data_IF_895144800908
#
_entry.id   IF_895144800908
#
_cell.length_a   1.000
_cell.length_b   1.000
_cell.length_c   1.000
_cell.angle_alpha   90.00
_cell.angle_beta   90.00
_cell.angle_gamma   90.00
#
_symmetry.space_group_name_H-M   'P 1'
#
loop_
_entity.id
_entity.type
_entity.pdbx_description
1 polymer ?
#
# COMPACT_ATOMS: atom_id res chain seq x y z
N UNK A 1 35.92 16.10 -4.93
CA UNK A 1 34.57 16.11 -6.04
C UNK A 1 34.11 14.86 -6.70
N UNK A 2 34.85 13.29 -6.14
CA UNK A 2 34.70 12.34 -6.81
C UNK A 2 33.96 11.18 -6.02
N UNK A 3 33.36 11.27 -5.27
CA UNK A 3 32.46 10.15 -3.95
C UNK A 3 31.02 10.38 -4.52
N UNK A 4 30.19 11.96 -5.09
CA UNK A 4 28.89 12.17 -5.11
C UNK A 4 28.85 11.76 -6.53
N UNK A 5 29.54 11.57 -7.25
CA UNK A 5 29.06 10.88 -8.81
C UNK A 5 28.94 9.57 -9.18
N UNK A 6 29.76 9.07 -8.20
CA UNK A 6 30.03 7.34 -8.11
C UNK A 6 28.60 6.59 -7.36
N UNK A 7 28.50 7.18 -6.25
CA UNK A 7 27.25 6.67 -5.53
C UNK A 7 26.39 6.87 -6.72
N UNK A 8 25.96 8.15 -7.31
CA UNK A 8 24.55 8.03 -8.40
C UNK A 8 24.79 6.87 -9.36
N UNK A 9 25.85 6.35 -9.97
CA UNK A 9 25.98 5.49 -10.79
C UNK A 9 25.81 4.26 -10.56
N UNK A 10 26.04 3.91 -9.53
CA UNK A 10 25.92 2.44 -8.62
C UNK A 10 24.41 2.33 -8.44
N UNK A 11 23.69 3.33 -8.16
CA UNK A 11 22.34 3.53 -8.02
C UNK A 11 21.76 3.08 -8.96
N UNK A 12 22.14 4.05 -9.94
CA UNK A 12 21.30 3.47 -11.45
C UNK A 12 20.97 2.86 -11.53
N UNK A 13 21.98 1.45 -12.13
CA UNK A 13 22.09 0.42 -12.57
C UNK A 13 21.05 -0.68 -11.65
N UNK A 14 20.65 -0.75 -10.40
CA UNK A 14 20.15 -1.27 -9.92
C UNK A 14 18.55 -0.95 -9.90
N UNK A 15 18.70 1.01 -10.05
CA UNK A 15 17.03 1.23 -10.21
C UNK A 15 16.72 0.82 -11.77
N UNK A 16 17.81 0.91 -12.38
CA UNK A 16 17.69 0.41 -14.16
C UNK A 16 16.76 -1.21 -14.08
N UNK A 17 17.45 -1.77 -13.62
CA UNK A 17 16.92 -3.21 -13.34
C UNK A 17 15.78 -3.84 -12.66
N UNK A 18 15.38 -2.61 -11.60
CA UNK A 18 14.64 -2.72 -11.12
C UNK A 18 13.18 -2.41 -11.76
N UNK A 19 13.35 -1.45 -12.35
CA UNK A 19 12.33 -0.54 -13.61
C UNK A 19 12.35 -1.72 -14.35
N UNK A 20 12.61 -2.26 -15.09
CA UNK A 20 12.53 -3.37 -15.92
C UNK A 20 11.59 -4.43 -15.47
N UNK A 21 12.31 -5.35 -14.17
CA UNK A 21 11.58 -6.49 -13.52
C UNK A 21 10.75 -5.89 -13.02
N UNK A 22 10.23 -4.67 -12.25
CA UNK A 22 8.75 -4.30 -12.36
C UNK A 22 8.24 -3.83 -13.29
N UNK A 23 8.36 -3.74 -14.20
CA UNK A 23 7.79 -3.13 -15.37
C UNK A 23 7.11 -1.87 -15.13
N UNK A 24 7.61 -0.77 -14.75
CA UNK A 24 7.46 0.13 -14.08
C UNK A 24 6.79 0.94 -15.29
N UNK A 25 7.26 1.65 -16.17
CA UNK A 25 6.63 1.92 -17.44
C UNK A 25 4.95 1.78 -17.95
N UNK A 26 4.75 0.39 -17.54
CA UNK A 26 3.61 0.22 -18.17
C UNK A 26 2.52 0.12 -16.60
N UNK A 27 2.83 0.07 -15.43
CA UNK A 27 2.39 0.85 -14.10
C UNK A 27 2.11 2.46 -14.26
N UNK A 28 3.02 3.29 -14.55
CA UNK A 28 2.69 4.36 -15.18
C UNK A 28 1.85 4.99 -16.06
N UNK A 29 1.61 3.99 -17.20
CA UNK A 29 0.81 4.05 -18.22
C UNK A 29 -0.54 3.50 -17.58
N UNK A 30 -0.91 2.69 -16.77
CA UNK A 30 -1.99 2.14 -16.12
C UNK A 30 -2.63 2.75 -15.10
N UNK A 31 -1.97 3.86 -14.54
CA UNK A 31 -2.35 4.87 -13.85
C UNK A 31 -2.12 6.85 -14.21
N UNK A 32 -2.30 6.38 -15.80
CA UNK A 32 -2.87 7.43 -16.47
C UNK A 32 -1.67 8.61 -15.98
N UNK A 33 -0.53 8.31 -15.72
CA UNK A 33 0.86 8.90 -15.74
C UNK A 33 1.33 8.58 -16.81
N UNK A 34 1.24 9.61 -18.06
CA UNK A 34 1.59 9.78 -19.75
C UNK A 34 2.55 10.82 -20.15
N UNK A 35 3.35 10.64 -21.30
CA UNK A 35 4.16 11.83 -21.72
C UNK A 35 3.51 12.76 -21.84
N UNK A 36 3.79 14.09 -21.29
CA UNK A 36 3.67 14.87 -21.47
C UNK A 36 4.34 15.64 -22.61
N UNK A 37 5.66 16.21 -22.18
CA UNK A 37 6.39 16.58 -23.40
C UNK A 37 7.33 16.72 -23.40
N UNK A 38 8.37 15.93 -24.32
CA UNK A 38 10.01 16.44 -24.46
C UNK A 38 10.54 14.90 -23.93
N UNK A 39 10.49 14.82 -23.00
CA UNK A 39 11.15 13.63 -21.77
C UNK A 39 9.85 12.52 -21.67
N UNK A 40 10.67 11.60 -21.67
CA UNK A 40 9.58 10.06 -21.11
C UNK A 40 9.74 10.50 -19.45
N UNK A 41 7.98 9.94 -19.03
CA UNK A 41 7.88 9.73 -17.66
C UNK A 41 8.66 8.72 -17.23
N UNK A 42 8.90 7.47 -17.82
CA UNK A 42 10.10 6.33 -16.96
C UNK A 42 11.06 7.36 -16.84
N UNK A 43 11.67 8.09 -17.67
CA UNK A 43 12.90 8.74 -17.06
C UNK A 43 12.88 9.51 -16.14
N UNK A 44 11.89 10.37 -16.27
CA UNK A 44 11.51 11.36 -14.93
C UNK A 44 11.71 10.40 -13.54
N UNK A 45 10.78 9.54 -13.57
CA UNK A 45 10.55 8.18 -12.42
C UNK A 45 11.70 7.30 -12.45
N UNK A 46 12.82 7.70 -12.99
CA UNK A 46 14.10 6.78 -12.57
C UNK A 46 15.09 8.16 -11.81
N UNK A 47 15.26 8.94 -12.08
CA UNK A 47 15.65 10.28 -12.09
C UNK A 47 15.19 10.30 -10.47
N UNK A 48 13.70 10.63 -9.93
CA UNK A 48 13.13 10.78 -8.93
C UNK A 48 13.79 9.78 -7.81
N UNK A 49 13.60 8.36 -8.62
CA UNK A 49 13.67 7.30 -7.75
C UNK A 49 15.55 7.10 -7.24
N UNK A 50 16.31 7.81 -7.95
CA UNK A 50 18.17 7.85 -7.66
C UNK A 50 17.98 8.78 -6.56
N UNK A 51 17.02 10.20 -6.80
CA UNK A 51 17.35 10.95 -5.75
C UNK A 51 16.81 10.35 -4.49
N UNK A 52 15.75 10.10 -4.58
CA UNK A 52 14.88 9.80 -3.34
C UNK A 52 15.49 8.27 -2.17
N UNK A 53 16.38 7.24 -3.51
CA UNK A 53 17.17 6.09 -2.59
C UNK A 53 18.65 6.83 -2.30
N UNK A 54 19.06 7.84 -2.96
CA UNK A 54 20.45 8.00 -2.35
C UNK A 54 20.54 9.33 -1.54
N UNK A 55 19.25 10.24 -1.01
CA UNK A 55 18.82 11.14 -0.32
C UNK A 55 19.28 12.32 -0.35
N UNK A 56 19.54 12.36 -2.29
CA UNK A 56 20.07 13.81 -2.51
C UNK A 56 19.10 14.65 -2.97
N UNK A 57 19.28 15.90 -2.55
CA UNK A 57 18.15 17.12 -2.70
C UNK A 57 18.40 17.30 -4.60
N UNK A 58 16.74 17.42 -5.05
CA UNK A 58 16.90 18.11 -5.88
C UNK A 58 17.83 19.76 -6.48
N UNK A 59 17.30 19.99 -5.69
CA UNK A 59 17.93 21.31 -6.00
C UNK A 59 19.52 21.74 -5.94
N UNK A 60 20.38 20.69 -4.93
CA UNK A 60 21.72 20.77 -4.78
C UNK A 60 22.00 19.56 -6.02
N UNK A 61 21.24 18.59 -6.59
CA UNK A 61 21.90 18.22 -7.69
C UNK A 61 21.69 19.14 -8.93
N UNK A 62 20.66 19.91 -8.87
CA UNK A 62 20.75 20.75 -10.64
C UNK A 62 21.52 21.76 -10.30
N UNK A 63 21.74 22.33 -9.23
CA UNK A 63 23.15 23.24 -9.06
C UNK A 63 24.35 22.33 -9.58
N UNK A 64 24.90 21.49 -8.99
CA UNK A 64 26.12 20.60 -9.45
C UNK A 64 25.76 20.34 -10.65
N UNK A 65 25.05 19.52 -10.86
CA UNK A 65 24.57 18.90 -12.81
C UNK A 65 24.80 20.83 -13.66
N UNK A 66 26.53 20.46 -14.78
CA UNK A 66 26.31 21.60 -15.36
C UNK A 66 25.30 21.90 -16.21
N UNK A 67 25.30 22.69 -16.74
CA UNK A 67 23.92 23.54 -17.58
C UNK A 67 23.19 22.24 -18.68
N UNK A 68 23.70 21.15 -19.03
CA UNK A 68 23.51 20.01 -20.09
C UNK A 68 22.75 18.99 -19.16
N UNK A 69 22.36 19.33 -17.95
CA UNK A 69 21.23 18.34 -17.40
C UNK A 69 19.89 17.77 -18.35
N UNK A 70 19.49 16.79 -18.52
CA UNK A 70 18.60 16.77 -19.47
C UNK A 70 17.02 16.71 -18.98
N UNK A 71 17.40 16.45 -17.50
CA UNK A 71 16.02 16.78 -16.56
C UNK A 71 16.32 18.20 -15.91
N UNK A 72 15.32 19.00 -16.11
CA UNK A 72 15.76 20.44 -15.12
C UNK A 72 14.29 20.41 -14.02
N UNK A 73 14.53 21.27 -12.70
CA UNK A 73 13.58 21.27 -11.80
C UNK A 73 12.06 21.29 -12.58
N UNK A 74 11.98 22.38 -13.40
CA UNK A 74 10.29 22.17 -14.27
C UNK A 74 9.68 21.27 -14.54
N UNK A 75 10.47 20.36 -15.46
CA UNK A 75 10.06 18.91 -15.92
C UNK A 75 9.91 18.39 -14.63
N UNK A 76 10.48 17.66 -13.35
CA UNK A 76 9.94 17.35 -12.37
C UNK A 76 8.95 17.61 -11.63
N UNK A 77 8.95 19.30 -11.14
CA UNK A 77 7.29 19.76 -11.11
C UNK A 77 6.40 19.53 -11.85
N UNK A 78 6.35 19.71 -12.58
CA UNK A 78 5.75 18.90 -14.07
C UNK A 78 4.92 17.87 -13.62
N UNK A 79 6.02 16.60 -13.93
CA UNK A 79 5.40 15.15 -14.07
C UNK A 79 4.64 15.40 -12.20
N UNK A 80 5.50 15.64 -11.11
CA UNK A 80 4.80 15.50 -9.83
C UNK A 80 3.59 16.17 -9.13
N UNK A 81 3.70 17.13 -10.07
CA UNK A 81 2.39 17.89 -10.13
C UNK A 81 1.18 17.93 -10.93
N UNK A 82 1.35 16.91 -11.84
CA UNK A 82 0.45 16.47 -13.04
C UNK A 82 -0.87 15.89 -12.68
N UNK A 83 -1.91 16.95 -12.85
CA UNK A 83 -3.36 16.79 -12.43
C UNK A 83 -4.05 15.38 -13.07
N UNK A 84 -3.61 15.01 -14.08
CA UNK A 84 -4.16 13.75 -14.24
C UNK A 84 -3.03 12.18 -14.35
N UNK A 85 -2.28 12.77 -13.14
CA UNK A 85 -1.37 11.46 -12.92
C UNK A 85 -2.52 11.15 -11.68
N UNK A 86 -2.76 9.49 -11.79
CA UNK A 86 -3.21 8.97 -10.59
C UNK A 86 -1.88 8.24 -9.14
N UNK A 87 -1.03 9.13 -8.66
CA UNK A 87 -0.33 8.53 -8.10
C UNK A 87 -0.62 7.61 -6.60
N UNK A 88 -1.97 7.37 -6.52
CA UNK A 88 -2.75 6.18 -5.30
C UNK A 88 -3.07 4.68 -6.18
N UNK A 89 -2.81 5.28 -7.57
CA UNK A 89 -3.51 3.80 -8.37
C UNK A 89 -2.00 3.00 -8.78
N UNK A 90 -1.01 4.31 -8.80
CA UNK A 90 0.60 3.30 -9.03
C UNK A 90 1.20 2.89 -8.04
N UNK A 91 0.73 3.69 -6.81
CA UNK A 91 1.51 3.31 -5.32
C UNK A 91 1.04 1.93 -5.22
N UNK A 92 -0.43 1.61 -5.59
CA UNK A 92 -1.40 0.41 -5.03
C UNK A 92 -0.78 -0.77 -5.85
N UNK A 93 -0.88 -0.40 -7.50
CA UNK A 93 0.03 -1.43 -8.58
C UNK A 93 1.26 -2.21 -7.92
N UNK A 94 2.15 -0.75 -7.97
CA UNK A 94 3.22 -0.98 -7.64
C UNK A 94 3.74 -1.79 -6.26
N UNK A 95 2.88 -1.65 -5.31
CA UNK A 95 3.11 -2.73 -4.28
C UNK A 95 2.27 -4.03 -4.58
N UNK A 96 1.01 -3.81 -4.95
CA UNK A 96 0.82 -5.42 -5.61
C UNK A 96 2.02 -6.16 -6.49
N UNK A 97 2.54 -5.37 -7.00
CA UNK A 97 3.30 -5.95 -8.23
C UNK A 97 4.53 -6.76 -7.25
N UNK A 98 5.32 -5.84 -6.51
CA UNK A 98 6.34 -6.26 -5.62
C UNK A 98 5.91 -7.69 -4.87
N UNK A 99 4.89 -7.45 -3.72
CA UNK A 99 4.03 -8.40 -3.32
C UNK A 99 4.04 -10.06 -3.79
N UNK A 100 3.53 -9.73 -5.04
CA UNK A 100 3.64 -11.13 -5.98
C UNK A 100 4.70 -11.31 -6.19
N UNK A 101 5.75 -10.44 -7.06
CA UNK A 101 6.98 -11.19 -7.39
C UNK A 101 8.00 -11.46 -6.46
N UNK A 102 8.28 -10.69 -5.18
CA UNK A 102 9.19 -11.26 -3.91
C UNK A 102 8.76 -11.40 -2.77
N UNK A 103 7.21 -11.53 -2.45
CA UNK A 103 6.83 -11.87 -1.11
C UNK A 103 6.12 -13.38 -0.88
N UNK A 104 5.27 -13.40 -2.16
CA UNK A 104 4.33 -14.33 -2.44
C UNK A 104 4.87 -15.97 -2.13
N UNK A 105 6.60 -15.57 -3.58
CA UNK A 105 7.17 -17.23 -3.62
C UNK A 105 7.78 -17.60 -2.51
N UNK A 106 8.20 -16.40 -1.47
CA UNK A 106 8.54 -16.56 -0.20
C UNK A 106 7.64 -17.30 1.18
N UNK A 107 6.52 -17.20 1.04
CA UNK A 107 5.77 -17.61 1.58
C UNK A 107 4.83 -19.06 1.41
N UNK A 108 5.02 -19.63 -0.17
CA UNK A 108 4.76 -21.08 -0.60
C UNK A 108 5.66 -21.60 0.11
N UNK A 109 6.87 -21.08 0.38
CA UNK A 109 8.14 -22.60 0.83
C UNK A 109 8.19 -22.86 2.34
N UNK A 110 8.08 -21.49 2.35
CA UNK A 110 7.56 -21.73 4.46
C UNK A 110 6.87 -22.20 4.96
N UNK A 111 5.56 -22.75 4.02
CA UNK A 111 4.22 -23.48 4.43
C UNK A 111 4.48 -24.79 4.39
N UNK A 112 4.80 -25.83 4.93
CA UNK A 112 4.78 -27.43 4.90
C UNK A 112 3.47 -27.81 5.08
N UNK A 113 2.16 -27.57 3.78
CA UNK A 113 1.32 -28.44 3.10
C UNK A 113 0.15 -28.32 4.57
N UNK A 114 0.43 -27.10 4.72
CA UNK A 114 -0.71 -26.90 6.10
C UNK A 114 -2.16 -27.09 5.64
N UNK A 115 -2.37 -26.59 4.14
CA UNK A 115 -3.93 -27.16 3.50
C UNK A 115 -4.29 -28.63 3.47
N UNK A 116 -3.15 -30.01 4.36
CA UNK A 116 -3.63 -31.19 4.75
C UNK A 116 -4.26 -31.54 5.64
N UNK A 117 -3.57 -29.75 6.99
CA UNK A 117 -3.68 -30.04 8.46
C UNK A 117 -4.50 -29.33 8.91
N UNK A 118 -5.81 -28.59 8.26
CA UNK A 118 -6.73 -28.13 8.77
C UNK A 118 -7.82 -29.27 9.20
N UNK A 119 -8.31 -29.80 9.77
CA UNK A 119 -9.39 -30.47 10.13
C UNK A 119 -10.36 -29.97 9.19
N UNK A 120 -11.17 -30.16 8.03
CA UNK A 120 -12.45 -30.06 7.84
C UNK A 120 -13.41 -30.50 8.71
N UNK A 121 -13.70 -29.54 9.42
CA UNK A 121 -14.98 -29.67 10.13
C UNK A 121 -16.09 -30.26 9.83
N UNK A 122 -16.53 -31.67 10.40
CA UNK A 122 -17.38 -32.67 9.78
C UNK A 122 -18.49 -31.58 9.62
N UNK A 123 -19.57 -32.34 8.89
CA UNK A 123 -20.56 -31.20 8.59
C UNK A 123 -21.25 -31.39 10.03
N UNK A 124 -21.56 -32.26 10.79
CA UNK A 124 -21.76 -32.23 12.00
C UNK A 124 -21.34 -31.56 13.00
N UNK A 125 -20.21 -30.95 13.01
CA UNK A 125 -19.53 -29.65 13.66
C UNK A 125 -20.06 -28.58 13.58
N UNK A 126 -19.88 -28.35 12.08
CA UNK A 126 -20.34 -27.13 11.65
C UNK A 126 -21.84 -27.00 12.03
N UNK A 127 -23.03 -27.81 11.96
CA UNK A 127 -23.91 -27.94 12.24
C UNK A 127 -24.29 -27.81 14.05
N UNK A 128 -23.84 -28.38 14.53
CA UNK A 128 -23.38 -27.94 16.30
C UNK A 128 -23.18 -26.42 16.39
N UNK A 129 -22.01 -25.64 15.93
CA UNK A 129 -21.63 -24.69 16.12
C UNK A 129 -22.56 -23.59 15.74
N UNK A 130 -23.54 -23.99 14.70
CA UNK A 130 -24.66 -23.13 13.90
C UNK A 130 -25.44 -23.34 15.45
N UNK A 131 -26.11 -24.27 15.82
CA UNK A 131 -27.22 -24.48 16.20
C UNK A 131 -26.93 -23.60 17.93
N UNK A 132 -25.24 -23.76 18.28
CA UNK A 132 -25.24 -22.92 19.75
C UNK A 132 -25.25 -21.51 19.18
N UNK A 133 -24.82 -20.96 18.00
CA UNK A 133 -24.91 -19.52 17.77
C UNK A 133 -26.73 -19.43 17.53
N UNK A 134 -27.15 -20.05 17.07
CA UNK A 134 -29.02 -19.64 17.00
C UNK A 134 -29.66 -19.88 18.86
N UNK A 135 -29.22 -20.63 19.36
CA UNK A 135 -29.99 -21.00 20.60
C UNK A 135 -28.95 -19.73 21.36
N UNK A 136 -27.82 -19.13 21.62
CA UNK A 136 -27.17 -18.09 22.00
C UNK A 136 -28.34 -16.78 21.46
N UNK A 137 -28.56 -16.92 20.60
CA UNK A 137 -29.66 -15.27 19.77
C UNK A 137 -30.65 -15.61 20.55
N UNK A 138 -31.58 -16.99 20.50
CA UNK A 138 -32.73 -17.14 21.33
C UNK A 138 -32.88 -16.96 22.74
N UNK A 139 -31.66 -17.49 23.44
CA UNK A 139 -31.89 -16.98 25.06
C UNK A 139 -31.52 -15.59 24.98
N UNK A 140 -30.33 -14.92 24.41
CA UNK A 140 -30.31 -13.35 24.43
C UNK A 140 -31.79 -12.16 24.09
N UNK A 141 -32.69 -12.98 23.12
CA UNK A 141 -34.04 -12.54 22.56
C UNK A 141 -35.26 -13.15 23.92
N UNK A 142 -34.72 -13.77 24.99
CA UNK A 142 -35.83 -14.54 25.97
C UNK A 142 -35.50 -13.70 26.93
N UNK A 143 -34.04 -13.06 27.23
CA UNK A 143 -33.94 -11.99 28.28
C UNK A 143 -34.08 -10.77 27.82
N UNK A 144 -34.33 -10.43 26.63
CA UNK A 144 -34.75 -8.97 26.52
C UNK A 144 -36.38 -8.85 26.43
N UNK A 145 -37.00 -9.85 27.37
CA UNK A 145 -38.61 -9.95 27.46
C UNK A 145 -38.32 -9.50 28.78
N UNK A 146 -37.50 -9.85 29.94
CA UNK A 146 -37.88 -9.60 31.37
C UNK A 146 -37.10 -8.47 31.97
N UNK A 147 -36.48 -8.02 30.82
CA UNK A 147 -36.09 -6.60 31.22
C UNK A 147 -37.10 -5.40 31.33
N UNK A 148 -38.46 -5.38 30.79
CA UNK A 148 -39.62 -4.39 30.49
C UNK A 148 -40.64 -4.67 31.46
N UNK A 149 -40.43 -5.59 32.78
CA UNK A 149 -40.79 -5.49 34.37
C UNK A 149 -40.34 -4.44 35.35
N UNK A 150 -39.17 -3.50 34.75
CA UNK A 150 -39.44 -2.58 35.91
C UNK A 150 -39.94 -0.96 35.91
N UNK A 151 -40.91 -0.86 36.74
CA UNK A 151 -41.53 0.45 37.05
C UNK A 151 -40.62 1.44 36.65
N UNK A 152 -41.00 2.75 35.99
CA UNK A 152 -39.98 4.23 35.37
C UNK A 152 -39.73 5.12 36.41
N UNK A 153 -39.80 4.75 37.15
CA UNK A 153 -39.24 5.52 38.36
C UNK A 153 -38.10 5.55 39.54
N UNK A 154 -37.09 5.52 39.25
CA UNK A 154 -35.86 4.97 39.81
C UNK A 154 -34.83 5.94 39.27
N UNK A 155 -34.69 6.78 38.33
CA UNK A 155 -33.69 7.46 37.54
C UNK A 155 -33.92 9.16 37.91
N UNK A 156 -34.19 9.55 39.09
CA UNK A 156 -34.03 10.88 39.66
C UNK A 156 -33.85 10.47 40.50
N UNK A 157 -32.11 10.16 40.89
CA UNK A 157 -31.56 10.46 42.59
C UNK A 157 -29.72 10.16 42.45
N UNK A 158 -28.91 10.88 41.28
CA UNK A 158 -27.85 10.41 41.04
C UNK A 158 -26.84 11.12 39.67
N UNK A 159 -27.28 12.28 39.72
CA UNK A 159 -26.04 13.21 39.08
C UNK A 159 -27.07 15.03 39.15
N UNK A 160 -26.52 15.38 40.00
CA UNK A 160 -26.50 17.03 40.20
C UNK A 160 -25.20 16.90 40.74
N UNK A 161 -24.27 18.22 39.81
CA UNK A 161 -23.01 18.61 40.07
C UNK A 161 -23.36 19.60 40.93
N UNK A 162 -22.85 19.76 42.41
CA UNK A 162 -22.75 20.84 43.20
C UNK A 162 -21.18 20.81 43.99
#
# INVERSE_FOLDING_TARGET
>A
MNQIVSDSLSCQNQIDSFFENQRIALLLRQSNILKQCGIAPVAVMRFIFCLALTGKNLFRYLQTADSSAEIGKDTVYRFLNSTHANWRKFLHLLSAAVIRKHILPLKAEQTPKASRLWPKSSSSEIAAKRNLISNARRVAASCHRVTCCLPPNSLRLLSQPG
#
